data_IF_658224134377
#
_entry.id   IF_658224134377
#
_cell.length_a   1.000
_cell.length_b   1.000
_cell.length_c   1.000
_cell.angle_alpha   90.00
_cell.angle_beta   90.00
_cell.angle_gamma   90.00
#
_symmetry.space_group_name_H-M   'P 1'
#
loop_
_entity.id
_entity.type
_entity.pdbx_description
1 polymer ?
#
# COMPACT_ATOMS: atom_id res chain seq x y z
N UNK A 1 13.15 27.70 -7.78
CA UNK A 1 11.84 27.74 -7.81
C UNK A 1 11.31 26.65 -8.79
N UNK A 2 12.21 26.42 -10.10
CA UNK A 2 11.29 25.43 -11.44
C UNK A 2 11.31 23.64 -10.53
N UNK A 3 12.32 23.21 -9.65
CA UNK A 3 12.90 22.19 -9.22
C UNK A 3 11.76 21.74 -8.28
N UNK A 4 10.94 23.02 -7.50
CA UNK A 4 9.79 22.52 -6.28
C UNK A 4 8.48 22.03 -7.31
N UNK A 5 8.43 22.57 -8.49
CA UNK A 5 7.28 22.23 -9.50
C UNK A 5 7.02 21.21 -10.11
N UNK A 6 8.28 20.90 -10.64
CA UNK A 6 8.71 19.30 -10.88
C UNK A 6 8.45 18.42 -9.83
N UNK A 7 8.81 18.72 -8.59
CA UNK A 7 8.69 17.37 -7.80
C UNK A 7 7.03 17.45 -7.28
N UNK A 8 6.59 18.74 -7.50
CA UNK A 8 5.22 18.46 -6.60
C UNK A 8 4.28 17.39 -7.97
N UNK A 9 4.50 18.12 -9.42
CA UNK A 9 4.13 17.13 -10.28
C UNK A 9 4.15 15.67 -10.41
N UNK A 10 5.34 14.77 -9.63
CA UNK A 10 5.33 13.99 -9.65
C UNK A 10 4.98 12.97 -8.46
N UNK A 11 4.75 13.94 -6.95
CA UNK A 11 4.18 13.78 -5.49
C UNK A 11 2.37 13.77 -6.36
N UNK A 12 1.62 14.16 -6.97
CA UNK A 12 0.64 14.64 -7.55
C UNK A 12 0.46 12.87 -8.75
N UNK A 13 1.27 12.70 -9.15
CA UNK A 13 0.99 11.65 -10.67
C UNK A 13 1.14 10.16 -9.42
N UNK A 14 1.95 10.07 -8.03
CA UNK A 14 1.82 8.88 -7.51
C UNK A 14 0.46 8.70 -6.42
N UNK A 15 0.45 10.22 -6.14
CA UNK A 15 -0.91 10.30 -5.30
C UNK A 15 -1.96 9.20 -6.40
N UNK A 16 -2.18 9.67 -7.80
CA UNK A 16 -3.45 9.44 -8.69
C UNK A 16 -3.13 7.84 -9.12
N UNK A 17 -1.81 7.55 -8.76
CA UNK A 17 -1.16 5.34 -8.96
C UNK A 17 -1.79 5.02 -7.54
N UNK A 18 -1.49 5.85 -6.81
CA UNK A 18 -2.31 5.23 -5.50
C UNK A 18 -3.76 5.06 -5.51
N UNK A 19 -4.28 6.02 -5.94
CA UNK A 19 -5.98 5.95 -5.86
C UNK A 19 -6.26 4.96 -6.77
N UNK A 20 -6.04 5.18 -8.04
CA UNK A 20 -6.84 4.33 -9.07
C UNK A 20 -5.73 3.40 -9.48
N UNK A 21 -4.98 3.19 -9.26
CA UNK A 21 -4.07 1.43 -9.68
C UNK A 21 -4.13 0.54 -8.27
N UNK A 22 -3.04 1.10 -7.18
CA UNK A 22 -3.25 0.46 -5.69
C UNK A 22 -4.34 -0.01 -4.82
N UNK A 23 -5.22 0.85 -4.67
CA UNK A 23 -6.56 1.08 -3.89
C UNK A 23 -7.32 0.19 -4.55
N UNK A 24 -7.90 0.34 -5.93
CA UNK A 24 -8.55 -0.87 -6.35
C UNK A 24 -8.58 -2.19 -6.61
N UNK A 25 -6.64 -2.31 -6.22
CA UNK A 25 -6.32 -3.75 -5.64
C UNK A 25 -6.41 -4.35 -4.57
N UNK A 26 -5.99 -3.74 -3.90
CA UNK A 26 -5.81 -3.95 -2.67
C UNK A 26 -6.50 -3.87 -1.60
N UNK A 27 -7.75 -3.03 -1.33
CA UNK A 27 -9.05 -2.70 -1.21
C UNK A 27 -10.14 -3.82 -0.90
N UNK A 28 -10.26 -4.25 -1.87
CA UNK A 28 -11.38 -5.63 -2.12
C UNK A 28 -10.68 -7.44 -1.48
N UNK A 29 -9.46 -7.45 -1.52
CA UNK A 29 -8.27 -8.27 -0.53
C UNK A 29 -8.87 -7.69 0.91
N UNK A 30 -8.27 -6.86 1.66
CA UNK A 30 -8.84 -6.46 2.52
C UNK A 30 -10.15 -6.06 3.44
N UNK A 31 -11.10 -6.00 2.50
CA UNK A 31 -12.48 -6.36 2.91
C UNK A 31 -13.13 -7.37 2.82
N UNK A 32 -12.51 -8.27 1.85
CA UNK A 32 -13.05 -9.48 2.08
C UNK A 32 -12.15 -10.62 2.83
N UNK A 33 -10.98 -10.22 3.38
CA UNK A 33 -10.43 -11.25 4.46
C UNK A 33 -11.30 -10.80 5.88
N UNK A 34 -10.60 -9.13 5.98
CA UNK A 34 -10.68 -8.88 7.68
C UNK A 34 -12.73 -8.16 7.74
N UNK A 35 -13.08 -7.33 6.44
CA UNK A 35 -14.02 -6.84 6.75
C UNK A 35 -15.33 -7.54 6.62
N UNK A 36 -15.43 -8.37 5.72
CA UNK A 36 -16.45 -9.00 5.52
C UNK A 36 -16.98 -9.73 6.43
N UNK A 37 -16.30 -10.99 6.97
CA UNK A 37 -16.32 -11.86 8.08
C UNK A 37 -16.88 -10.92 10.02
N UNK A 38 -16.33 -9.73 9.78
CA UNK A 38 -16.82 -8.65 10.92
C UNK A 38 -18.39 -8.56 10.78
N UNK A 39 -18.63 -7.95 9.40
CA UNK A 39 -20.18 -8.20 9.64
C UNK A 39 -20.99 -9.22 9.07
N UNK A 40 -20.57 -10.27 9.41
CA UNK A 40 -21.33 -11.96 9.48
C UNK A 40 -21.84 -12.01 7.87
N UNK A 41 -20.63 -11.78 7.06
CA UNK A 41 -20.79 -12.16 5.60
C UNK A 41 -19.26 -12.77 5.60
N UNK A 42 -20.01 -13.63 4.58
CA UNK A 42 -18.83 -15.11 3.92
C UNK A 42 -17.95 -14.40 3.04
N UNK A 43 -16.66 -14.69 2.87
CA UNK A 43 -15.90 -14.27 2.38
C UNK A 43 -15.53 -14.66 0.88
N UNK A 44 -15.91 -14.15 -0.24
CA UNK A 44 -15.54 -14.63 -1.80
C UNK A 44 -14.47 -14.53 -2.03
N UNK A 45 -13.38 -15.79 -2.10
CA UNK A 45 -12.26 -15.89 -2.07
C UNK A 45 -12.13 -15.47 -3.78
N UNK A 46 -12.96 -15.87 -4.91
CA UNK A 46 -12.69 -14.76 -6.36
C UNK A 46 -12.54 -13.67 -6.49
N UNK A 47 -13.05 -12.89 -5.66
CA UNK A 47 -12.37 -11.64 -5.48
C UNK A 47 -11.54 -11.51 -4.78
N UNK A 48 -10.83 -11.96 -3.93
CA UNK A 48 -9.58 -12.18 -3.66
C UNK A 48 -8.80 -12.22 -4.16
N UNK A 49 -8.42 -13.71 -4.89
CA UNK A 49 -7.56 -14.27 -5.92
C UNK A 49 -7.46 -13.28 -7.32
N UNK A 50 -8.53 -12.71 -7.70
CA UNK A 50 -8.65 -11.66 -8.86
C UNK A 50 -8.15 -10.44 -8.46
N UNK A 51 -8.04 -9.88 -7.35
CA UNK A 51 -7.38 -8.41 -6.76
C UNK A 51 -5.89 -8.97 -6.23
N UNK A 52 -5.54 -10.03 -5.56
CA UNK A 52 -4.21 -10.67 -5.82
C UNK A 52 -3.55 -10.32 -7.20
N UNK A 53 -3.90 -10.64 -7.94
CA UNK A 53 -2.47 -10.57 -9.88
C UNK A 53 -2.95 -9.35 -9.86
N UNK A 54 -3.83 -8.27 -9.81
CA UNK A 54 -4.12 -7.38 -10.32
C UNK A 54 -3.04 -6.53 -9.19
N UNK A 55 -2.31 -6.77 -7.69
CA UNK A 55 -1.95 -5.87 -6.88
C UNK A 55 -0.28 -6.54 -7.25
N UNK A 56 -0.05 -7.81 -7.30
CA UNK A 56 1.11 -8.34 -7.82
C UNK A 56 1.56 -7.71 -8.92
N UNK A 57 0.73 -7.27 -10.01
CA UNK A 57 1.32 -5.81 -11.29
C UNK A 57 1.44 -4.44 -11.42
N UNK A 58 0.74 -4.03 -10.09
CA UNK A 58 0.63 -2.78 -9.33
C UNK A 58 2.26 -3.26 -8.47
N UNK A 59 2.40 -4.22 -7.97
CA UNK A 59 3.71 -4.13 -7.25
C UNK A 59 5.03 -4.45 -7.83
N UNK A 60 4.89 -4.75 -9.13
CA UNK A 60 5.89 -4.96 -10.14
C UNK A 60 6.62 -3.98 -10.37
N UNK A 61 5.22 -2.78 -10.79
CA UNK A 61 5.96 -1.00 -11.63
C UNK A 61 6.50 -0.88 -9.80
N UNK A 62 6.13 -0.80 -8.89
CA UNK A 62 6.45 -0.44 -7.41
C UNK A 62 7.94 -0.96 -7.70
N UNK A 63 8.34 -1.98 -7.53
CA UNK A 63 9.49 -2.69 -7.67
C UNK A 63 10.81 -1.91 -8.34
N UNK A 64 10.15 -1.90 -9.62
CA UNK A 64 11.26 -0.82 -10.75
C UNK A 64 10.84 0.77 -10.28
N UNK A 65 10.06 1.23 -9.84
CA UNK A 65 10.17 2.67 -9.64
C UNK A 65 11.39 2.88 -8.37
N UNK A 66 10.89 1.71 -6.81
CA UNK A 66 11.85 1.99 -5.91
C UNK A 66 13.00 1.31 -6.08
N UNK A 67 13.68 1.00 -7.11
CA UNK A 67 15.01 0.38 -7.61
C UNK A 67 15.46 1.32 -7.76
N UNK A 68 15.00 2.52 -8.10
CA UNK A 68 15.39 3.84 -8.62
C UNK A 68 15.34 5.20 -8.00
N UNK A 69 14.21 5.42 -7.20
CA UNK A 69 14.08 6.26 -6.05
C UNK A 69 13.81 5.75 -4.68
N UNK A 70 14.49 6.48 -3.26
CA UNK A 70 13.95 6.05 -1.98
C UNK A 70 12.28 5.98 -1.85
N UNK A 71 11.56 6.36 -2.41
CA UNK A 71 10.17 6.69 -2.31
C UNK A 71 9.65 7.09 -3.64
N UNK A 72 8.34 7.17 -3.47
CA UNK A 72 7.17 7.05 -4.90
C UNK A 72 7.47 8.09 -5.17
N UNK A 73 7.72 9.18 -4.82
CA UNK A 73 7.86 10.18 -5.61
C UNK A 73 9.15 11.38 -5.97
N UNK A 74 9.95 10.19 -5.42
CA UNK A 74 11.79 10.79 -5.44
C UNK A 74 12.16 10.15 -4.14
N UNK A 75 13.62 11.26 -3.80
CA UNK A 75 14.21 11.09 -2.41
C UNK A 75 13.68 11.23 -1.02
N UNK A 76 12.32 11.74 -1.19
CA UNK A 76 11.79 12.32 -0.21
C UNK A 76 10.19 11.87 0.04
N UNK A 77 10.17 11.69 1.49
CA UNK A 77 8.65 11.15 1.95
C UNK A 77 7.91 12.20 1.39
N UNK A 78 6.46 11.71 0.81
CA UNK A 78 5.57 12.58 0.26
C UNK A 78 4.05 11.85 0.66
N UNK A 79 3.37 12.86 0.32
CA UNK A 79 1.69 12.52 0.59
C UNK A 79 1.83 11.19 -0.09
N UNK A 80 2.04 11.14 -1.51
CA UNK A 80 2.21 9.85 -2.39
C UNK A 80 2.92 8.68 -1.54
N UNK A 81 3.14 8.55 -0.34
CA UNK A 81 3.77 7.41 -0.07
C UNK A 81 3.19 7.30 1.58
N UNK A 82 2.48 8.21 1.90
CA UNK A 82 1.72 8.22 3.75
C UNK A 82 0.21 7.37 2.72
N UNK A 83 -0.41 7.76 1.39
CA UNK A 83 -2.13 7.34 1.37
C UNK A 83 -1.46 5.84 1.44
N UNK A 84 -0.29 5.09 1.23
CA UNK A 84 -0.89 3.75 1.30
C UNK A 84 -0.79 3.40 2.20
N UNK A 85 -0.07 3.85 3.20
CA UNK A 85 0.02 3.58 4.70
C UNK A 85 -1.46 2.62 5.53
N UNK A 86 -2.40 3.23 5.35
CA UNK A 86 -3.34 2.40 5.91
C UNK A 86 -4.11 1.07 5.80
N UNK A 87 -4.57 0.78 3.93
CA UNK A 87 -4.66 -0.14 3.79
C UNK A 87 -3.10 -1.33 3.45
N UNK A 88 -2.12 -0.89 3.14
CA UNK A 88 -1.13 -2.05 3.83
C UNK A 88 -1.09 -2.00 4.91
N UNK A 89 -0.95 -1.52 5.97
CA UNK A 89 -0.85 -2.17 7.09
C UNK A 89 -2.05 -3.06 7.48
N UNK A 90 -3.20 -2.94 7.22
CA UNK A 90 -3.98 -4.45 7.09
C UNK A 90 -3.58 -5.45 5.94
N UNK A 91 -3.37 -4.96 4.70
CA UNK A 91 -3.04 -6.45 4.11
C UNK A 91 -1.63 -7.12 4.72
N UNK A 92 -1.02 -6.52 5.27
CA UNK A 92 0.50 -7.02 6.26
C UNK A 92 -0.19 -8.33 7.06
N UNK A 93 -1.31 -8.23 7.52
CA UNK A 93 -1.93 -9.12 8.43
C UNK A 93 -2.94 -10.43 7.54
N UNK A 94 -2.56 -9.92 6.52
CA UNK A 94 -3.25 -11.48 6.06
C UNK A 94 -2.25 -12.45 5.66
N UNK A 95 -2.97 -13.36 5.26
CA UNK A 95 -1.76 -14.58 4.11
C UNK A 95 -0.76 -13.92 3.32
N UNK A 96 -1.51 -13.12 2.68
CA UNK A 96 -0.54 -12.61 1.12
C UNK A 96 0.19 -11.30 1.47
N UNK A 97 0.49 -11.07 2.53
CA UNK A 97 2.38 -10.44 2.74
C UNK A 97 3.36 -10.66 1.92
N UNK A 98 3.39 -12.05 1.88
CA UNK A 98 4.43 -11.84 0.88
C UNK A 98 4.79 -11.32 -0.38
N UNK A 99 3.81 -10.89 -1.13
CA UNK A 99 3.49 -10.08 -2.08
C UNK A 99 4.44 -9.00 -2.36
N UNK A 100 4.11 -7.97 -0.58
CA UNK A 100 5.33 -6.82 -0.60
C UNK A 100 6.30 -7.54 0.22
N UNK A 101 6.65 -8.45 0.73
CA UNK A 101 8.05 -9.00 1.55
C UNK A 101 9.21 -9.77 0.26
N UNK A 102 8.81 -9.99 -0.76
CA UNK A 102 9.19 -11.14 -1.74
C UNK A 102 9.96 -9.86 -2.60
N UNK A 103 9.60 -8.60 -3.10
CA UNK A 103 10.41 -7.48 -3.86
C UNK A 103 10.86 -6.98 -3.16
N UNK A 104 12.03 -6.91 -3.34
CA UNK A 104 13.23 -6.32 -1.87
C UNK A 104 13.00 -4.53 -1.64
N UNK A 105 13.00 -3.98 -2.84
CA UNK A 105 12.37 -2.50 -2.36
C UNK A 105 11.22 -1.74 -2.33
N UNK A 106 10.21 -2.58 -2.99
CA UNK A 106 8.90 -2.48 -1.66
C UNK A 106 8.81 -2.98 -0.77
N UNK A 107 9.78 -3.69 -0.22
CA UNK A 107 9.72 -4.03 0.91
C UNK A 107 10.76 -3.18 1.91
N UNK A 108 11.35 -2.54 1.81
CA UNK A 108 12.11 -1.66 2.31
C UNK A 108 11.68 -0.53 2.61
N UNK A 109 10.94 0.13 1.08
CA UNK A 109 9.63 1.27 1.40
C UNK A 109 9.09 1.00 2.56
N UNK A 110 8.51 -0.42 2.42
CA UNK A 110 7.11 -0.49 3.66
C UNK A 110 7.71 -0.66 4.96
N UNK A 111 9.17 -1.12 5.16
CA UNK A 111 9.64 -0.73 6.50
C UNK A 111 10.11 0.69 6.83
N UNK A 112 10.70 1.27 5.92
CA UNK A 112 10.81 2.58 6.13
C UNK A 112 9.56 3.62 6.34
N UNK A 113 9.23 3.68 5.64
CA UNK A 113 7.38 4.17 6.17
C UNK A 113 6.24 3.91 6.83
N UNK A 114 6.46 2.64 7.02
CA UNK A 114 5.70 1.87 8.72
C UNK A 114 6.50 2.33 9.87
N UNK A 115 7.49 2.20 10.02
CA UNK A 115 8.61 2.44 10.70
C UNK A 115 8.26 4.42 11.79
N UNK A 116 7.98 5.14 10.46
CA UNK A 116 7.76 6.46 10.56
C UNK A 116 7.12 7.06 12.05
N UNK A 117 7.54 7.74 13.45
CA UNK A 117 6.72 8.43 14.70
C UNK A 117 5.38 8.66 14.45
N UNK A 118 5.03 9.38 13.34
CA UNK A 118 3.65 9.49 13.31
C UNK A 118 2.90 8.12 12.96
N UNK A 119 3.53 7.25 11.76
CA UNK A 119 2.61 6.37 11.40
C UNK A 119 2.37 5.56 13.37
N UNK A 120 3.61 5.29 13.73
CA UNK A 120 3.66 4.03 14.66
C UNK A 120 2.69 4.32 16.13
N UNK A 121 1.60 5.55 15.83
CA UNK A 121 0.22 6.26 16.62
C UNK A 121 -0.67 5.77 16.29
N UNK A 122 -1.06 5.30 15.08
CA UNK A 122 -1.88 5.40 14.02
C UNK A 122 -2.60 3.72 14.54
N UNK A 123 -1.58 2.82 14.35
CA UNK A 123 -2.08 1.28 14.88
C UNK A 123 -2.71 1.36 15.70
N UNK A 124 -2.35 2.09 16.88
CA UNK A 124 -3.39 1.89 18.17
C UNK A 124 -4.80 1.59 18.00
N UNK A 125 -5.45 2.67 17.06
CA UNK A 125 -6.87 2.73 16.38
C UNK A 125 -7.10 1.59 15.54
N UNK A 126 -6.10 1.01 14.99
CA UNK A 126 -6.51 0.31 13.59
C UNK A 126 -7.11 -1.06 13.90
N UNK A 127 -7.66 -1.14 14.43
CA UNK A 127 -8.28 -2.46 15.57
C UNK A 127 -9.17 -3.48 14.37
N UNK A 128 -9.80 -2.83 13.34
CA UNK A 128 -10.63 -4.14 12.23
C UNK A 128 -9.61 -5.04 12.06
N UNK A 129 -9.96 -6.39 12.28
CA UNK A 129 -9.69 -7.60 12.09
C UNK A 129 -8.45 -8.21 13.02
N UNK A 130 -8.04 -7.31 14.04
CA UNK A 130 -7.20 -7.73 15.31
C UNK A 130 -8.33 -8.71 16.30
N UNK A 131 -7.71 -9.58 16.79
CA UNK A 131 -8.53 -10.63 17.48
C UNK A 131 -7.45 -9.97 18.47
#
# INVERSE_FOLDING_TARGET
MVNSLFLYAIVKVWIEVESHQYNPAISPVVYQYLVAPQLGKTTDQSVIDANLEKLEKVLDVYEERLSRTKYLAGDFYSLADLHHLPYTFYFMRTPWASLVHDRPHVRAWWADISSRPAFKKVPVGMTFGLK
#
